data_IF_784709144189
#
_entry.id   IF_784709144189
#
_cell.length_a   1.000
_cell.length_b   1.000
_cell.length_c   1.000
_cell.angle_alpha   90.00
_cell.angle_beta   90.00
_cell.angle_gamma   90.00
#
_symmetry.space_group_name_H-M   'P 1'
#
loop_
_entity.id
_entity.type
_entity.pdbx_description
1 polymer ?
#
# COMPACT_ATOMS: atom_id res chain seq x y z
N UNK A 1 0.21 -22.14 78.12
CA UNK A 1 1.91 -22.86 77.43
C UNK A 1 1.79 -22.42 76.66
N UNK A 2 2.58 -21.88 75.82
CA UNK A 2 3.31 -21.45 74.31
C UNK A 2 2.76 -21.88 72.76
N UNK A 3 2.61 -21.64 71.68
CA UNK A 3 3.42 -20.27 71.29
C UNK A 3 2.69 -20.40 69.68
N UNK A 4 2.84 -19.28 69.05
CA UNK A 4 2.71 -18.60 68.00
C UNK A 4 2.68 -19.93 66.73
N UNK A 5 1.85 -19.19 65.56
CA UNK A 5 2.22 -18.96 63.62
C UNK A 5 0.94 -17.94 63.43
N UNK A 6 0.98 -16.99 62.87
CA UNK A 6 2.00 -16.29 61.93
C UNK A 6 1.75 -16.13 60.56
N UNK A 7 0.43 -15.74 59.88
CA UNK A 7 0.70 -14.71 58.94
C UNK A 7 1.32 -15.26 57.66
N UNK A 8 0.92 -15.92 56.43
CA UNK A 8 1.46 -15.71 54.96
C UNK A 8 0.11 -15.31 53.98
N UNK A 9 -0.51 -14.38 54.15
CA UNK A 9 -0.52 -14.08 52.43
C UNK A 9 0.46 -14.08 51.37
N UNK A 10 0.11 -14.97 50.47
CA UNK A 10 0.90 -15.22 49.61
C UNK A 10 0.89 -14.07 48.10
N UNK A 11 1.27 -13.21 47.64
CA UNK A 11 1.30 -12.77 46.64
C UNK A 11 1.26 -13.76 45.10
N UNK A 12 -0.22 -13.26 44.46
CA UNK A 12 -0.23 -14.10 43.02
C UNK A 12 0.37 -12.69 42.05
N UNK A 13 2.10 -12.70 41.98
CA UNK A 13 2.45 -11.64 40.78
C UNK A 13 2.35 -11.86 39.53
N UNK A 14 1.45 -11.57 38.76
CA UNK A 14 1.46 -12.01 37.12
C UNK A 14 2.51 -11.40 36.81
N UNK A 15 3.02 -12.47 36.11
CA UNK A 15 4.56 -12.21 34.98
C UNK A 15 3.61 -12.15 33.81
N UNK A 16 3.53 -10.81 33.34
CA UNK A 16 3.07 -10.54 32.41
C UNK A 16 3.98 -10.47 31.14
N UNK A 17 4.64 -11.49 30.53
CA UNK A 17 5.30 -11.98 29.25
C UNK A 17 5.03 -10.70 28.09
N UNK A 18 5.08 -9.98 27.89
CA UNK A 18 5.43 -9.11 26.31
C UNK A 18 5.58 -10.35 25.71
N UNK A 19 4.26 -10.54 24.73
CA UNK A 19 4.06 -11.17 23.59
C UNK A 19 4.42 -9.93 22.28
N UNK A 20 6.20 -10.54 22.11
CA UNK A 20 6.38 -10.55 20.86
C UNK A 20 5.44 -10.65 19.68
N UNK A 21 4.74 -9.61 18.90
CA UNK A 21 3.81 -10.60 18.02
C UNK A 21 5.05 -10.11 16.83
N UNK A 22 5.72 -11.45 16.17
CA UNK A 22 6.10 -11.66 15.32
C UNK A 22 5.35 -12.56 14.34
N UNK A 23 5.09 -11.70 12.91
CA UNK A 23 4.93 -12.55 12.18
C UNK A 23 5.53 -12.85 11.26
N UNK A 24 4.85 -14.19 10.32
CA UNK A 24 5.64 -14.73 9.84
C UNK A 24 6.44 -14.31 8.11
N UNK A 25 5.77 -13.08 8.24
CA UNK A 25 6.64 -12.34 7.12
C UNK A 25 7.93 -11.02 7.55
N UNK A 26 7.97 -11.39 9.29
CA UNK A 26 9.21 -10.28 9.77
C UNK A 26 10.76 -11.63 9.54
N UNK A 27 10.74 -12.93 9.09
CA UNK A 27 11.79 -13.80 8.92
C UNK A 27 11.68 -13.75 7.45
N UNK A 28 11.16 -13.52 6.33
CA UNK A 28 11.36 -13.09 5.28
C UNK A 28 12.36 -11.74 5.25
N UNK A 29 13.36 -12.51 5.13
CA UNK A 29 15.03 -10.93 4.55
C UNK A 29 14.29 -10.42 3.13
N UNK A 30 14.18 -8.92 3.65
CA UNK A 30 13.67 -8.57 2.62
C UNK A 30 14.65 -8.79 0.75
N UNK A 31 13.86 -8.89 -0.27
CA UNK A 31 14.43 -9.41 -1.47
C UNK A 31 15.65 -8.32 -1.99
N UNK A 32 16.56 -9.06 -2.26
CA UNK A 32 17.78 -8.11 -2.51
C UNK A 32 17.28 -6.79 -3.64
N UNK A 33 17.80 -5.71 -3.24
CA UNK A 33 18.22 -4.86 -4.75
C UNK A 33 18.32 -5.51 -5.68
N UNK A 34 17.95 -6.05 -6.76
CA UNK A 34 19.04 -5.88 -7.59
C UNK A 34 19.26 -4.67 -8.10
N UNK A 35 20.64 -4.67 -7.85
CA UNK A 35 21.72 -3.63 -8.09
C UNK A 35 21.38 -3.20 -9.93
N UNK A 36 20.24 -2.95 -10.52
CA UNK A 36 20.37 -1.76 -11.62
C UNK A 36 20.91 -0.62 -10.81
N UNK A 37 22.29 -0.27 -11.37
CA UNK A 37 22.58 0.86 -11.44
C UNK A 37 21.10 2.13 -12.26
N UNK A 38 20.63 2.39 -11.41
CA UNK A 38 19.34 3.33 -11.85
C UNK A 38 19.78 4.52 -11.71
N UNK A 39 20.41 5.34 -11.96
CA UNK A 39 20.76 6.63 -12.21
C UNK A 39 19.59 7.21 -12.19
N UNK A 40 18.07 8.03 -11.60
CA UNK A 40 17.75 8.43 -12.22
C UNK A 40 17.62 10.39 -12.66
N UNK A 41 17.53 9.98 -13.82
CA UNK A 41 17.33 11.50 -14.60
C UNK A 41 16.39 11.96 -14.33
N UNK A 42 16.36 13.94 -13.80
CA UNK A 42 15.26 14.56 -13.63
C UNK A 42 14.64 14.45 -12.01
N UNK A 43 15.29 13.73 -11.13
CA UNK A 43 15.00 13.58 -9.41
C UNK A 43 15.42 14.70 -8.71
N UNK A 44 14.49 15.69 -7.97
CA UNK A 44 14.48 16.40 -7.36
C UNK A 44 15.75 16.02 -6.30
N UNK A 45 16.46 17.22 -5.31
CA UNK A 45 18.00 17.05 -4.44
C UNK A 45 16.96 16.41 -3.58
N UNK A 46 16.05 16.74 -2.59
CA UNK A 46 15.24 15.85 -2.17
C UNK A 46 14.99 14.66 -1.85
N UNK A 47 14.55 14.06 -2.86
CA UNK A 47 14.23 12.34 -3.21
C UNK A 47 15.50 11.89 -3.65
N UNK A 48 17.04 12.57 -4.34
CA UNK A 48 18.26 11.66 -4.21
C UNK A 48 18.60 11.95 -2.76
N UNK A 49 18.74 12.61 -1.47
CA UNK A 49 18.75 12.41 -0.13
C UNK A 49 18.22 11.61 0.77
N UNK A 50 16.70 11.40 0.00
CA UNK A 50 15.85 10.54 0.77
C UNK A 50 16.57 8.68 0.63
N UNK A 51 16.97 8.26 -1.24
CA UNK A 51 17.43 7.59 -1.36
C UNK A 51 18.72 7.27 -1.14
N UNK A 52 19.91 8.59 -0.44
CA UNK A 52 20.88 8.12 0.10
C UNK A 52 20.52 7.81 1.54
N UNK A 53 19.67 8.20 2.02
CA UNK A 53 19.65 7.91 3.50
C UNK A 53 18.96 6.29 3.92
N UNK A 54 18.33 5.97 2.20
CA UNK A 54 17.75 4.44 2.08
C UNK A 54 18.77 3.54 2.32
N UNK A 55 19.83 4.25 1.70
CA UNK A 55 21.13 3.38 1.36
C UNK A 55 21.91 3.03 2.45
N UNK A 56 21.99 4.30 3.59
CA UNK A 56 22.58 3.89 4.80
C UNK A 56 21.83 3.01 5.70
N UNK A 57 20.20 3.23 5.46
CA UNK A 57 19.51 2.88 6.64
C UNK A 57 18.64 3.76 7.45
N UNK A 58 19.10 5.17 6.61
CA UNK A 58 18.53 6.18 7.86
C UNK A 58 17.13 6.57 7.42
N UNK A 59 15.91 6.76 8.36
CA UNK A 59 15.09 7.40 8.23
C UNK A 59 15.09 8.53 7.45
N UNK A 60 14.07 9.35 6.55
CA UNK A 60 13.21 10.21 6.91
C UNK A 60 12.44 10.63 7.45
N UNK A 61 12.64 12.07 8.09
CA UNK A 61 11.96 12.88 9.20
C UNK A 61 11.65 13.90 8.37
N UNK A 62 9.85 14.19 8.85
CA UNK A 62 9.46 14.92 8.47
C UNK A 62 8.10 15.74 9.56
N UNK A 63 7.78 17.06 9.91
CA UNK A 63 7.01 17.58 10.86
C UNK A 63 5.65 17.92 9.77
N UNK A 64 5.63 17.98 8.89
CA UNK A 64 4.14 18.73 8.16
C UNK A 64 3.81 17.73 7.25
N UNK A 65 4.56 16.74 6.33
CA UNK A 65 4.18 15.69 5.35
C UNK A 65 4.97 14.86 5.03
N UNK A 66 4.44 13.43 4.35
CA UNK A 66 5.69 12.65 3.90
C UNK A 66 4.78 11.84 2.72
N UNK A 67 5.65 11.66 1.92
CA UNK A 67 4.89 10.38 0.77
C UNK A 67 6.54 9.04 0.44
N UNK A 68 5.60 8.31 0.46
CA UNK A 68 6.51 7.00 0.72
C UNK A 68 6.07 5.85 -0.75
N UNK A 69 6.70 5.49 -2.03
CA UNK A 69 6.55 4.89 -2.80
C UNK A 69 7.42 4.28 -3.16
N UNK A 70 7.10 3.14 -3.89
CA UNK A 70 8.01 2.27 -4.46
C UNK A 70 8.97 2.68 -5.53
N UNK A 71 8.95 3.74 -6.41
CA UNK A 71 9.30 4.39 -7.26
C UNK A 71 9.64 5.95 -7.05
N UNK A 72 10.94 6.56 -6.95
CA UNK A 72 11.44 7.65 -6.95
C UNK A 72 10.66 8.88 -7.97
N UNK A 73 10.21 8.89 -8.56
CA UNK A 73 9.41 9.54 -9.38
C UNK A 73 8.17 9.79 -9.24
N UNK A 74 7.47 8.81 -8.92
CA UNK A 74 6.32 8.49 -7.95
C UNK A 74 6.04 9.48 -6.94
N UNK A 75 7.52 9.09 -6.13
CA UNK A 75 7.54 9.98 -4.43
C UNK A 75 7.52 11.41 -5.34
N UNK A 76 8.12 11.87 -5.80
CA UNK A 76 8.62 13.26 -6.39
C UNK A 76 7.10 13.83 -6.83
N UNK A 77 6.30 13.13 -7.92
CA UNK A 77 4.86 13.39 -7.84
C UNK A 77 4.27 13.91 -6.80
N UNK A 78 3.83 12.82 -6.02
CA UNK A 78 2.80 13.46 -4.84
C UNK A 78 3.38 14.38 -3.38
N UNK A 79 5.01 14.50 -3.69
CA UNK A 79 5.70 15.52 -2.83
C UNK A 79 5.38 16.82 -3.80
N UNK A 80 5.41 16.79 -4.72
CA UNK A 80 5.33 18.03 -5.61
C UNK A 80 3.65 18.60 -5.61
N UNK A 81 3.08 17.71 -5.57
CA UNK A 81 1.58 18.21 -4.68
C UNK A 81 0.54 18.13 -3.57
N UNK A 82 1.60 17.98 -2.14
CA UNK A 82 1.70 18.59 -1.20
C UNK A 82 2.07 19.82 -0.59
N UNK A 83 3.46 19.83 -2.10
CA UNK A 83 4.13 21.25 -2.08
C UNK A 83 3.03 22.34 -2.75
N UNK A 84 2.34 22.12 -3.42
CA UNK A 84 1.49 22.94 -4.09
C UNK A 84 0.02 23.34 -3.15
N UNK A 85 0.16 22.98 -2.05
CA UNK A 85 -0.96 22.51 -1.03
C UNK A 85 -2.42 21.62 -1.15
N UNK A 86 -1.88 20.91 -2.00
CA UNK A 86 -2.69 19.82 -2.17
C UNK A 86 -3.14 18.73 -1.16
N UNK A 87 -4.02 17.57 -0.91
CA UNK A 87 -3.92 16.76 0.32
C UNK A 87 -3.50 15.71 -0.09
N UNK A 88 -3.49 14.95 1.29
CA UNK A 88 -3.06 13.43 0.76
C UNK A 88 -3.81 12.55 -0.23
N UNK A 89 -5.00 13.14 -0.63
CA UNK A 89 -5.88 12.18 -1.35
C UNK A 89 -5.48 12.56 -2.67
N UNK A 90 -4.71 14.03 -3.06
CA UNK A 90 -4.52 14.85 -4.35
C UNK A 90 -3.64 14.43 -4.55
N UNK A 91 -2.38 13.85 -3.81
CA UNK A 91 -1.05 13.32 -4.11
C UNK A 91 -1.11 11.70 -4.27
N UNK A 92 -1.92 11.02 -3.61
CA UNK A 92 -2.28 9.75 -3.74
C UNK A 92 -2.73 9.97 -5.20
N UNK A 93 -3.27 10.36 -6.05
CA UNK A 93 -3.74 10.27 -7.44
C UNK A 93 -2.54 10.53 -7.90
N UNK A 94 -1.75 11.35 -7.59
CA UNK A 94 -0.58 11.70 -8.99
C UNK A 94 0.79 10.73 -8.74
N UNK A 95 0.56 9.79 -7.56
CA UNK A 95 1.75 8.86 -7.15
C UNK A 95 1.09 7.43 -7.52
N UNK A 96 -0.48 7.25 -8.15
CA UNK A 96 -0.86 5.97 -8.67
C UNK A 96 -0.40 6.53 -10.13
N UNK A 97 -0.54 7.18 -10.71
CA UNK A 97 -0.94 7.71 -12.14
C UNK A 97 0.62 7.54 -12.61
N UNK A 98 1.47 8.27 -11.42
CA UNK A 98 3.12 7.71 -12.00
C UNK A 98 3.94 6.49 -11.77
N UNK A 99 2.80 5.59 -11.04
CA UNK A 99 3.21 4.38 -10.51
C UNK A 99 2.82 3.50 -11.78
N UNK A 100 1.71 3.73 -12.86
CA UNK A 100 1.39 3.09 -13.42
C UNK A 100 2.26 3.52 -15.22
N UNK A 101 2.77 4.09 -14.69
CA UNK A 101 4.35 4.45 -15.91
C UNK A 101 5.16 4.11 -15.94
N UNK A 102 5.44 3.88 -14.39
CA UNK A 102 7.35 4.12 -14.15
C UNK A 102 7.12 2.44 -13.32
N UNK A 103 6.05 1.70 -12.92
CA UNK A 103 5.89 0.55 -12.01
C UNK A 103 4.61 -0.47 -13.14
N UNK A 104 4.86 -0.28 -14.11
CA UNK A 104 3.73 -1.10 -15.07
C UNK A 104 3.34 -2.13 -14.71
N UNK A 105 3.92 -2.65 -14.67
CA UNK A 105 3.77 -4.45 -13.87
C UNK A 105 3.09 -4.54 -13.02
N UNK A 106 3.23 -3.73 -12.01
CA UNK A 106 2.64 -3.90 -10.55
C UNK A 106 1.58 -3.64 -10.45
N UNK A 107 1.23 -2.14 -10.89
CA UNK A 107 0.25 -1.52 -10.91
C UNK A 107 -0.60 -0.37 -11.69
N UNK A 108 -1.48 -0.15 -11.64
CA UNK A 108 -2.08 1.09 -12.67
C UNK A 108 -3.45 0.92 -12.76
N UNK A 109 -4.25 1.95 -13.89
CA UNK A 109 -5.42 1.86 -14.10
C UNK A 109 -6.20 0.52 -14.83
N UNK A 110 -5.73 -0.39 -14.99
CA UNK A 110 -5.78 -1.51 -15.68
C UNK A 110 -6.58 -2.12 -14.46
N UNK A 111 -6.21 -2.25 -13.30
CA UNK A 111 -6.30 -2.85 -12.42
C UNK A 111 -6.80 -2.22 -10.87
N UNK A 112 -7.26 -3.20 -9.96
CA UNK A 112 -7.39 -2.98 -8.80
C UNK A 112 -6.60 -2.45 -7.57
N UNK A 113 -7.48 -1.82 -6.70
CA UNK A 113 -6.98 -1.08 -5.54
C UNK A 113 -7.73 -1.16 -4.23
N UNK A 114 -7.09 -0.85 -3.58
CA UNK A 114 -7.86 -0.58 -1.89
C UNK A 114 -7.01 0.49 -1.37
N UNK A 115 -7.65 1.00 -0.86
CA UNK A 115 -7.42 2.64 -0.04
C UNK A 115 -7.90 2.63 1.64
N UNK A 116 -6.78 2.80 2.59
CA UNK A 116 -7.23 2.64 3.88
C UNK A 116 -6.83 3.91 3.84
N UNK A 117 -8.29 5.14 4.29
CA UNK A 117 -8.17 6.30 4.74
C UNK A 117 -8.68 6.25 6.70
N UNK A 118 -7.56 7.54 7.34
CA UNK A 118 -7.95 8.02 8.52
C UNK A 118 -8.03 9.22 8.18
N UNK A 119 -9.28 10.29 9.16
CA UNK A 119 -9.38 11.27 8.39
C UNK A 119 -9.30 11.73 10.24
N UNK A 120 -8.12 12.60 10.04
CA UNK A 120 -7.61 13.24 11.70
C UNK A 120 -8.90 14.15 11.97
N UNK A 121 -9.67 14.57 11.35
CA UNK A 121 -10.63 15.53 12.02
C UNK A 121 -12.00 15.22 12.23
N UNK A 122 -12.26 13.74 12.14
CA UNK A 122 -13.46 13.11 12.49
C UNK A 122 -13.14 11.76 13.08
N UNK A 123 -11.24 11.73 13.31
CA UNK A 123 -11.16 10.09 13.89
C UNK A 123 -11.48 9.04 13.08
N UNK A 124 -12.07 9.37 11.71
CA UNK A 124 -12.40 7.77 11.28
C UNK A 124 -11.49 7.20 10.35
N UNK A 125 -11.41 6.00 10.82
CA UNK A 125 -11.11 5.14 9.46
C UNK A 125 -12.37 4.79 8.02
N UNK A 126 -11.45 4.86 7.03
CA UNK A 126 -12.67 4.69 6.17
C UNK A 126 -11.96 3.78 4.84
N UNK A 127 -12.40 2.79 4.30
CA UNK A 127 -11.33 1.90 3.43
C UNK A 127 -12.33 2.14 2.06
N UNK A 128 -12.05 1.64 0.82
CA UNK A 128 -12.37 2.20 -0.69
C UNK A 128 -11.76 0.89 -1.31
N UNK A 129 -12.68 0.04 -1.44
CA UNK A 129 -12.65 -0.91 -2.47
C UNK A 129 -12.84 -0.62 -3.44
N UNK A 130 -11.97 -0.74 -4.54
CA UNK A 130 -11.67 -0.53 -5.97
C UNK A 130 -11.23 -1.88 -6.24
N UNK A 131 -11.22 -3.37 -6.51
CA UNK A 131 -10.67 -4.63 -6.16
C UNK A 131 -11.91 -4.38 -7.99
N UNK A 132 -11.00 -5.56 -8.47
CA UNK A 132 -11.67 -5.83 -10.01
C UNK A 132 -13.04 -6.60 -9.88
N UNK A 133 -14.00 -6.15 -10.42
CA UNK A 133 -14.81 -7.53 -11.31
C UNK A 133 -15.15 -7.74 -11.93
N UNK A 134 -15.36 -9.31 -12.12
CA UNK A 134 -15.98 -10.19 -13.25
C UNK A 134 -17.04 -9.38 -13.99
N UNK A 135 -16.78 -9.30 -14.93
CA UNK A 135 -18.11 -9.11 -15.91
C UNK A 135 -19.27 -9.82 -16.44
N UNK A 136 -19.81 -9.27 -16.28
CA UNK A 136 -21.65 -9.88 -16.22
C UNK A 136 -21.92 -11.30 -16.85
N UNK A 137 -21.10 -11.12 -17.99
CA UNK A 137 -20.88 -12.57 -18.85
C UNK A 137 -19.86 -13.84 -18.23
N UNK A 138 -19.43 -13.58 -17.15
CA UNK A 138 -18.69 -14.66 -16.67
C UNK A 138 -19.08 -15.78 -15.90
N UNK A 139 -19.09 -16.63 -16.50
CA UNK A 139 -19.84 -18.24 -15.98
C UNK A 139 -18.85 -19.10 -14.72
N UNK A 140 -19.17 -19.56 -13.90
CA UNK A 140 -18.40 -20.90 -12.65
C UNK A 140 -17.23 -21.57 -13.89
N UNK A 141 -17.92 -22.12 -15.10
CA UNK A 141 -17.41 -22.77 -16.11
C UNK A 141 -16.32 -21.90 -16.59
N UNK A 142 -15.95 -20.67 -16.63
CA UNK A 142 -15.15 -19.67 -17.41
C UNK A 142 -13.63 -20.04 -17.84
N UNK A 143 -13.17 -20.42 -16.95
CA UNK A 143 -11.56 -21.41 -16.92
C UNK A 143 -11.74 -22.67 -17.22
N UNK A 144 -12.84 -23.30 -17.24
CA UNK A 144 -12.69 -24.90 -18.26
C UNK A 144 -12.85 -25.34 -19.49
N UNK A 145 -12.56 -26.21 -19.74
CA UNK A 145 -12.83 -26.72 -21.34
C UNK A 145 -14.20 -27.21 -21.39
N UNK A 146 -14.29 -27.93 -22.63
CA UNK A 146 -16.08 -28.36 -23.01
C UNK A 146 -16.01 -29.67 -22.58
N UNK A 147 -15.17 -30.24 -21.81
CA UNK A 147 -14.84 -31.35 -20.54
C UNK A 147 -15.36 -31.01 -19.72
N UNK A 148 -15.41 -29.84 -19.16
CA UNK A 148 -15.41 -29.22 -17.91
C UNK A 148 -14.25 -29.48 -16.71
N UNK A 149 -12.94 -29.29 -17.76
CA UNK A 149 -11.54 -29.69 -16.76
C UNK A 149 -10.61 -28.24 -16.40
N UNK A 150 -10.47 -27.69 -15.83
CA UNK A 150 -9.58 -26.45 -15.47
C UNK A 150 -8.36 -26.44 -16.65
N UNK A 151 -8.43 -25.00 -17.09
CA UNK A 151 -7.36 -24.93 -18.12
C UNK A 151 -6.01 -25.05 -17.60
N UNK A 152 -4.70 -25.34 -18.26
CA UNK A 152 -3.27 -24.56 -17.05
C UNK A 152 -3.19 -23.36 -16.99
N UNK A 153 -2.25 -23.05 -15.97
CA UNK A 153 -2.30 -21.71 -15.44
C UNK A 153 -1.56 -20.46 -16.57
N UNK A 154 -1.04 -21.23 -17.35
CA UNK A 154 -0.98 -19.86 -18.70
C UNK A 154 -2.03 -19.86 -19.54
N UNK A 155 -2.53 -20.63 -19.75
CA UNK A 155 -3.70 -20.83 -20.87
C UNK A 155 -5.43 -20.52 -20.10
N UNK A 156 -4.86 -20.07 -18.42
CA UNK A 156 -6.11 -19.19 -17.92
C UNK A 156 -5.91 -17.88 -18.34
N UNK A 157 -4.38 -17.71 -17.58
CA UNK A 157 -4.20 -16.28 -17.19
C UNK A 157 -3.88 -15.38 -18.51
N UNK A 158 -3.06 -15.74 -19.68
CA UNK A 158 -2.63 -15.01 -20.68
C UNK A 158 -4.24 -14.73 -21.11
N UNK A 159 -4.47 -13.81 -21.62
CA UNK A 159 -5.81 -13.19 -22.95
C UNK A 159 -6.81 -12.48 -21.89
N UNK A 160 -7.87 -12.09 -22.46
CA UNK A 160 -9.30 -11.22 -22.07
C UNK A 160 -9.95 -12.33 -20.69
N UNK A 161 -9.71 -13.35 -20.67
CA UNK A 161 -10.37 -13.96 -20.08
C UNK A 161 -10.01 -13.84 -18.28
N UNK A 162 -8.89 -13.37 -18.03
CA UNK A 162 -8.76 -13.32 -16.78
C UNK A 162 -8.94 -11.84 -16.47
N UNK A 163 -9.03 -10.97 -17.25
CA UNK A 163 -8.97 -9.38 -17.30
C UNK A 163 -10.51 -9.05 -16.34
N UNK A 164 -10.53 -8.75 -15.25
CA UNK A 164 -11.57 -7.92 -14.47
C UNK A 164 -11.77 -6.69 -14.52
N UNK A 165 -13.43 -5.97 -14.92
CA UNK A 165 -13.40 -5.15 -14.71
C UNK A 165 -12.48 -4.03 -14.15
N UNK A 166 -12.43 -2.99 -14.10
CA UNK A 166 -10.85 -2.22 -13.66
C UNK A 166 -11.40 -1.30 -12.33
N UNK A 167 -11.34 -0.97 -11.36
CA UNK A 167 -11.94 -0.58 -9.98
C UNK A 167 -10.83 0.77 -9.67
N UNK A 168 -8.99 0.67 -10.31
CA UNK A 168 -8.68 1.32 -9.77
C UNK A 168 -8.77 3.19 -10.00
N UNK A 169 -9.23 3.60 -11.16
CA UNK A 169 -9.60 4.70 -11.82
C UNK A 169 -10.84 5.22 -11.04
N UNK A 170 -12.11 4.45 -11.02
CA UNK A 170 -13.29 4.89 -9.93
C UNK A 170 -13.06 4.91 -8.66
N UNK A 171 -12.00 4.08 -7.96
CA UNK A 171 -11.37 4.27 -6.20
C UNK A 171 -10.70 5.98 -6.12
N UNK A 172 -9.75 6.10 -7.12
CA UNK A 172 -8.96 7.68 -7.44
C UNK A 172 -10.40 8.50 -7.48
N UNK A 173 -11.55 8.49 -8.13
CA UNK A 173 -12.19 9.30 -8.32
C UNK A 173 -12.84 9.31 -7.24
N UNK A 174 -13.52 8.50 -6.59
CA UNK A 174 -13.92 8.41 -5.23
C UNK A 174 -13.50 9.46 -4.05
N UNK A 175 -11.96 8.87 -3.89
CA UNK A 175 -11.29 9.39 -3.18
C UNK A 175 -10.63 10.70 -2.91
N UNK A 176 -10.66 11.28 -4.51
CA UNK A 176 -10.31 12.84 -4.50
C UNK A 176 -11.66 13.57 -4.58
N UNK A 177 -13.08 12.80 -4.74
CA UNK A 177 -14.46 13.70 -4.41
C UNK A 177 -14.42 14.00 -3.09
N UNK A 178 -14.03 13.00 -2.49
CA UNK A 178 -13.96 12.90 -0.72
C UNK A 178 -13.29 13.74 -0.01
N UNK A 179 -12.03 14.00 -0.54
CA UNK A 179 -10.88 14.26 -0.03
C UNK A 179 -9.64 15.24 -0.50
N UNK A 180 -10.04 15.22 -1.67
CA UNK A 180 -9.00 15.78 -2.76
C UNK A 180 -9.70 17.84 -2.38
N UNK A 181 -8.33 18.40 -3.08
CA UNK A 181 -8.78 19.78 -2.95
C UNK A 181 -8.52 20.52 -4.66
N UNK A 182 -7.25 19.95 -5.08
CA UNK A 182 -6.60 20.73 -6.48
C UNK A 182 -7.20 20.30 -7.45
N UNK A 183 -7.94 20.71 -8.99
CA UNK A 183 -8.07 20.63 -9.74
C UNK A 183 -7.80 18.84 -10.65
N UNK A 184 -8.37 17.99 -10.70
CA UNK A 184 -7.77 16.82 -11.16
C UNK A 184 -6.97 17.27 -12.53
N UNK A 185 -7.25 17.78 -13.19
CA UNK A 185 -6.30 17.90 -14.53
C UNK A 185 -4.74 18.40 -13.98
N UNK A 186 -4.08 18.67 -12.91
CA UNK A 186 -3.26 19.50 -12.63
C UNK A 186 -2.88 17.96 -11.89
N UNK A 187 -2.96 17.18 -11.24
CA UNK A 187 -2.76 15.50 -10.22
C UNK A 187 -1.52 15.15 -11.19
#
# INVERSE_FOLDING_TARGET
MRIFVALTTASFMFFALSASAQQAADEVVPEAETALSITFEGISQEVKASLAAKARGEPIRSNDWMVVAAHPHAAAAGANILKQGGTAADAMVAVQAVLGLVEPQSSGIGGGAFLVWYDAKTKALTTLDGRETAPLAATPQLFQDENGEPFEFWDAVIGGRSVGVPGTPALMEAAHKKWGQLAWSGL
#
